data_IF_050218383747
#
_entry.id   IF_050218383747
#
_cell.length_a   1.000
_cell.length_b   1.000
_cell.length_c   1.000
_cell.angle_alpha   90.00
_cell.angle_beta   90.00
_cell.angle_gamma   90.00
#
_symmetry.space_group_name_H-M   'P 1'
#
loop_
_entity.id
_entity.type
_entity.pdbx_description
1 polymer ?
#
# COMPACT_ATOMS: atom_id res chain seq x y z
N UNK A 1 -4.15 9.46 -10.03
CA UNK A 1 -3.79 10.67 -9.08
C UNK A 1 -2.72 10.83 -9.33
N UNK A 2 -2.15 12.13 -9.34
CA UNK A 2 -1.18 12.50 -9.34
C UNK A 2 -0.53 12.97 -8.13
N UNK A 3 0.07 12.70 -7.22
CA UNK A 3 0.68 13.23 -6.14
C UNK A 3 1.66 14.14 -6.37
N UNK A 4 1.75 15.50 -6.29
CA UNK A 4 2.51 16.49 -6.09
C UNK A 4 3.09 16.84 -4.82
N UNK A 5 3.88 16.12 -4.02
CA UNK A 5 4.48 16.74 -2.76
C UNK A 5 6.17 17.43 -3.38
N UNK A 6 6.25 18.78 -2.67
CA UNK A 6 7.29 19.35 -2.62
C UNK A 6 8.36 19.45 -2.00
N UNK A 7 9.71 19.47 -1.95
CA UNK A 7 10.45 19.63 -0.85
C UNK A 7 11.88 20.12 -1.17
N UNK A 8 12.59 20.80 -0.20
CA UNK A 8 13.26 21.92 -0.62
C UNK A 8 14.81 21.18 0.04
N UNK A 9 15.97 21.63 -0.85
CA UNK A 9 17.37 21.09 -0.22
C UNK A 9 18.36 22.29 -1.04
N UNK A 10 18.30 22.83 -0.35
CA UNK A 10 18.86 24.56 -0.72
C UNK A 10 19.92 23.95 -1.41
N UNK A 11 20.70 24.49 -2.90
CA UNK A 11 19.56 25.42 -3.53
C UNK A 11 18.69 25.28 -4.13
N UNK A 12 18.46 23.63 -4.49
CA UNK A 12 17.18 23.06 -5.06
C UNK A 12 15.73 22.87 -4.45
N UNK A 13 14.46 22.96 -5.35
CA UNK A 13 13.37 22.24 -5.06
C UNK A 13 13.12 20.72 -5.97
N UNK A 14 12.74 20.15 -5.29
CA UNK A 14 12.14 18.84 -6.18
C UNK A 14 10.81 18.37 -5.86
N UNK A 15 10.34 17.18 -7.08
CA UNK A 15 9.24 17.16 -6.66
C UNK A 15 9.09 15.60 -6.81
N UNK A 16 7.94 14.63 -5.70
CA UNK A 16 7.86 13.75 -6.03
C UNK A 16 6.99 13.23 -7.01
N UNK A 17 7.04 12.21 -8.05
CA UNK A 17 6.28 12.15 -9.05
C UNK A 17 5.35 10.63 -8.82
N UNK A 18 5.58 9.87 -7.78
CA UNK A 18 5.12 8.82 -6.82
C UNK A 18 5.01 9.23 -5.05
N UNK A 19 3.79 8.61 -4.52
CA UNK A 19 3.80 8.90 -3.17
C UNK A 19 5.41 8.80 -2.45
N UNK A 20 5.16 10.59 -1.62
CA UNK A 20 6.84 10.27 -0.93
C UNK A 20 6.39 9.63 0.67
N UNK A 21 7.70 8.61 0.98
CA UNK A 21 7.66 8.23 2.16
C UNK A 21 7.56 9.46 3.42
N UNK A 22 6.64 9.15 4.35
CA UNK A 22 6.58 10.23 5.24
C UNK A 22 5.44 11.46 5.31
N UNK A 23 4.70 10.82 4.33
CA UNK A 23 3.46 12.11 3.87
C UNK A 23 2.53 11.28 4.70
N UNK A 24 1.67 11.47 5.96
CA UNK A 24 0.65 11.37 6.60
C UNK A 24 -0.39 10.75 6.10
N UNK A 25 -0.99 11.23 4.98
CA UNK A 25 -1.95 10.29 4.18
C UNK A 25 -1.37 9.43 3.24
N UNK A 26 -0.08 8.99 3.02
CA UNK A 26 0.42 8.26 2.29
C UNK A 26 -0.34 6.68 2.43
N UNK A 27 -0.16 6.21 4.01
CA UNK A 27 -0.48 4.86 4.44
C UNK A 27 -1.90 4.64 4.34
N UNK A 28 -2.69 5.82 4.91
CA UNK A 28 -4.37 5.94 4.37
C UNK A 28 -4.68 5.83 2.96
N UNK A 29 -4.11 6.31 1.92
CA UNK A 29 -4.37 6.57 1.05
C UNK A 29 -3.59 4.72 0.18
N UNK A 30 -2.64 4.37 0.37
CA UNK A 30 -1.88 2.89 0.09
C UNK A 30 -3.07 1.83 0.20
N UNK A 31 -3.20 1.71 1.65
CA UNK A 31 -4.51 1.14 2.34
C UNK A 31 -5.73 1.03 1.28
N UNK A 32 -6.18 2.22 1.79
CA UNK A 32 -7.81 1.90 0.88
C UNK A 32 -7.45 1.53 -0.93
N UNK A 33 -6.66 1.91 -1.62
CA UNK A 33 -6.01 1.41 -2.94
C UNK A 33 -5.95 -0.52 -2.66
N UNK A 34 -4.83 -0.34 -1.76
CA UNK A 34 -4.64 -2.28 -1.58
C UNK A 34 -6.23 -3.15 -1.22
N UNK A 35 -6.56 -2.42 -0.48
CA UNK A 35 -7.85 -2.92 -0.56
C UNK A 35 -8.96 -3.36 -1.40
N UNK A 36 -9.22 -2.58 -2.03
CA UNK A 36 -9.68 -2.14 -3.39
C UNK A 36 -9.04 -3.45 -4.50
N UNK A 37 -8.02 -3.32 -4.55
CA UNK A 37 -7.33 -4.29 -5.69
C UNK A 37 -7.79 -5.48 -5.20
N UNK A 38 -7.62 -5.58 -3.52
CA UNK A 38 -7.78 -7.48 -3.02
C UNK A 38 -9.33 -7.81 -3.01
N UNK A 39 -10.26 -6.80 -2.95
CA UNK A 39 -11.65 -7.43 -3.48
C UNK A 39 -12.22 -7.72 -4.23
N UNK A 40 -10.98 -8.64 -5.60
CA UNK A 40 -11.66 -9.34 -6.67
C UNK A 40 -10.72 -10.22 -6.26
N UNK A 41 -9.90 -11.00 -5.36
CA UNK A 41 -8.95 -11.95 -5.23
C UNK A 41 -10.03 -12.93 -4.65
N UNK A 42 -9.80 -14.02 -5.59
CA UNK A 42 -10.46 -15.46 -4.94
C UNK A 42 -9.24 -15.84 -4.10
N UNK A 43 -8.94 -16.02 -3.24
CA UNK A 43 -8.35 -17.07 -2.68
C UNK A 43 -8.94 -18.75 -2.50
N UNK A 44 -8.09 -19.64 -2.32
CA UNK A 44 -8.45 -21.34 -2.92
C UNK A 44 -8.16 -21.81 -1.43
N UNK A 45 -9.93 -21.82 -0.93
CA UNK A 45 -9.43 -23.12 0.33
C UNK A 45 -8.40 -24.23 0.74
N UNK A 46 -7.71 -23.98 1.41
CA UNK A 46 -7.89 -23.36 3.06
C UNK A 46 -7.23 -22.01 3.22
N UNK A 47 -6.90 -21.30 1.78
CA UNK A 47 -6.19 -19.94 2.41
C UNK A 47 -6.72 -18.71 2.68
N UNK A 48 -5.99 -17.96 3.74
CA UNK A 48 -6.52 -16.85 4.79
C UNK A 48 -5.68 -16.13 4.05
N UNK A 49 -6.19 -14.43 4.13
CA UNK A 49 -5.44 -13.18 3.66
C UNK A 49 -5.93 -12.14 4.85
N UNK A 50 -4.76 -12.02 5.43
CA UNK A 50 -4.94 -10.70 6.61
C UNK A 50 -4.59 -9.67 5.46
N UNK A 51 -5.00 -7.90 5.49
CA UNK A 51 -4.54 -7.05 5.22
C UNK A 51 -3.93 -6.28 6.75
N UNK A 52 -3.34 -5.18 6.79
CA UNK A 52 -3.10 -4.39 8.27
C UNK A 52 -2.14 -3.44 7.20
N UNK A 53 -3.35 -2.53 6.93
CA UNK A 53 -2.15 -1.22 6.27
C UNK A 53 -1.65 -1.68 4.84
N UNK A 54 -0.16 -1.90 4.95
CA UNK A 54 0.91 -2.19 3.90
C UNK A 54 0.95 -3.34 4.13
N UNK A 55 0.95 -4.17 5.04
CA UNK A 55 1.09 -5.47 5.68
C UNK A 55 -0.03 -6.33 4.98
N UNK A 56 0.67 -7.62 4.56
CA UNK A 56 -0.20 -8.57 4.20
C UNK A 56 0.59 -9.79 4.48
N UNK A 57 -0.93 -10.64 4.73
CA UNK A 57 -0.35 -11.99 5.79
C UNK A 57 -1.25 -13.07 5.57
N UNK A 58 -0.28 -14.14 4.44
CA UNK A 58 -1.34 -15.06 3.74
C UNK A 58 -0.84 -16.11 5.06
N UNK A 59 -1.84 -16.91 5.24
CA UNK A 59 -1.94 -18.05 5.64
C UNK A 59 -2.80 -19.25 5.16
N UNK A 60 -2.32 -20.92 5.58
CA UNK A 60 -2.88 -21.73 4.82
C UNK A 60 -2.64 -23.02 5.64
N UNK A 61 -3.43 -23.83 6.18
CA UNK A 61 -3.48 -24.92 6.64
C UNK A 61 -2.34 -25.95 5.86
N UNK A 62 -1.59 -26.52 6.60
CA UNK A 62 -0.90 -27.89 5.94
C UNK A 62 -1.42 -28.80 5.20
N UNK A 63 -0.51 -29.29 4.38
CA UNK A 63 -1.19 -30.65 3.75
C UNK A 63 -1.08 -31.56 4.83
N UNK A 64 -1.64 -32.95 5.22
CA UNK A 64 -1.65 -33.82 5.94
C UNK A 64 -0.34 -34.70 5.13
#
# INVERSE_FOLDING_TARGET
MVFTAMFIMTPRVYSWYRLPQGYTESLSLFNQILKKNLESLELPYPLILVQYIDDLLIASKMRD
#
